data_IF_096876910982
#
_entry.id   IF_096876910982
#
_cell.length_a   1.000
_cell.length_b   1.000
_cell.length_c   1.000
_cell.angle_alpha   90.00
_cell.angle_beta   90.00
_cell.angle_gamma   90.00
#
_symmetry.space_group_name_H-M   'P 1'
#
loop_
_entity.id
_entity.type
_entity.pdbx_description
1 polymer ?
#
# COMPACT_ATOMS: atom_id res chain seq x y z
N UNK A 1 0.30 0.68 -35.05
CA UNK A 1 1.31 1.37 -33.86
C UNK A 1 0.27 2.70 -33.34
N UNK A 2 -0.71 2.26 -32.30
CA UNK A 2 -1.60 3.34 -31.99
C UNK A 2 -0.71 4.38 -31.87
N UNK A 3 -1.12 5.35 -32.16
CA UNK A 3 -0.61 6.99 -31.68
C UNK A 3 -0.92 7.20 -30.34
N UNK A 4 -0.37 7.89 -30.00
CA UNK A 4 -0.36 8.54 -28.25
C UNK A 4 -0.75 9.92 -28.88
N UNK A 5 -2.09 10.50 -29.39
CA UNK A 5 -2.49 11.53 -28.94
C UNK A 5 -3.03 11.73 -27.86
N UNK A 6 -2.05 13.03 -26.96
CA UNK A 6 -2.24 13.54 -25.83
C UNK A 6 -1.27 13.38 -24.76
N UNK A 7 -0.02 12.93 -25.10
CA UNK A 7 0.94 13.16 -23.91
C UNK A 7 1.60 14.84 -24.42
N UNK A 8 1.63 15.42 -23.55
CA UNK A 8 2.18 16.90 -23.60
C UNK A 8 3.76 16.70 -23.55
N UNK A 9 4.09 16.95 -24.80
CA UNK A 9 5.64 16.88 -25.43
C UNK A 9 6.47 18.31 -24.29
N UNK A 10 5.98 18.87 -23.53
CA UNK A 10 6.59 19.90 -22.34
C UNK A 10 5.89 20.25 -21.04
N UNK A 11 6.50 19.45 -20.22
CA UNK A 11 5.55 19.48 -18.91
C UNK A 11 6.24 21.35 -18.10
N UNK A 12 5.43 22.02 -17.94
CA UNK A 12 5.39 23.16 -17.14
C UNK A 12 6.72 22.61 -15.97
N UNK A 13 7.68 23.83 -15.44
CA UNK A 13 8.25 23.43 -14.67
C UNK A 13 7.96 23.42 -13.07
N UNK A 14 6.22 23.19 -12.76
CA UNK A 14 5.62 23.69 -12.33
C UNK A 14 4.51 21.91 -11.99
N UNK A 15 4.68 21.35 -12.79
CA UNK A 15 4.56 19.99 -13.51
C UNK A 15 5.89 18.54 -13.21
N UNK A 16 7.20 19.82 -13.45
CA UNK A 16 7.99 18.64 -13.38
C UNK A 16 8.78 18.63 -12.04
N UNK A 17 7.91 19.72 -10.82
CA UNK A 17 8.11 19.77 -9.42
C UNK A 17 7.05 18.65 -9.14
N UNK A 18 5.82 19.00 -9.56
CA UNK A 18 4.80 17.57 -8.84
C UNK A 18 5.19 16.45 -9.18
N UNK A 19 6.43 16.19 -9.98
CA UNK A 19 6.40 14.54 -10.99
C UNK A 19 8.19 14.87 -10.04
N UNK A 20 8.76 15.64 -9.11
CA UNK A 20 10.24 15.08 -8.15
C UNK A 20 9.70 14.80 -7.04
N UNK A 21 8.20 15.10 -6.84
CA UNK A 21 8.09 14.53 -5.46
C UNK A 21 7.72 12.60 -5.48
N UNK A 22 8.05 12.57 -6.72
CA UNK A 22 7.70 10.71 -6.80
C UNK A 22 8.83 9.75 -6.57
N UNK A 23 10.17 10.46 -5.77
CA UNK A 23 11.40 10.04 -5.47
C UNK A 23 10.84 9.39 -4.22
N UNK A 24 10.15 9.64 -3.33
CA UNK A 24 9.11 9.11 -1.83
C UNK A 24 8.11 8.41 -2.02
N UNK A 25 8.11 7.73 -3.07
CA UNK A 25 7.27 6.20 -2.26
C UNK A 25 7.80 5.86 -1.31
N UNK A 26 7.56 6.72 0.03
CA UNK A 26 7.89 6.21 1.50
C UNK A 26 7.02 4.65 1.67
N UNK A 27 7.92 3.40 1.05
CA UNK A 27 7.88 1.78 0.93
C UNK A 27 7.35 1.69 2.52
N UNK A 28 5.51 2.19 3.00
CA UNK A 28 5.48 1.54 3.94
C UNK A 28 5.52 -0.16 4.14
N UNK A 29 5.81 -0.32 4.83
CA UNK A 29 5.89 -1.96 5.58
C UNK A 29 4.80 -3.11 4.81
N UNK A 30 5.58 -4.02 4.05
CA UNK A 30 4.95 -5.16 3.27
C UNK A 30 4.50 -6.11 3.54
N UNK A 31 2.69 -6.21 4.20
CA UNK A 31 2.39 -7.01 4.83
C UNK A 31 1.61 -8.39 3.99
N UNK A 32 2.07 -9.67 4.29
CA UNK A 32 1.57 -10.33 3.82
C UNK A 32 0.75 -11.12 4.56
N UNK A 33 -0.78 -11.67 4.41
CA UNK A 33 -2.04 -12.19 4.61
C UNK A 33 -1.63 -13.26 5.35
N UNK A 34 -1.13 -14.24 6.72
CA UNK A 34 -1.24 -15.78 7.05
C UNK A 34 -2.31 -16.54 6.56
N UNK A 35 -2.29 -17.45 6.28
CA UNK A 35 -3.29 -19.01 6.44
C UNK A 35 -3.65 -19.41 7.79
N UNK A 36 -3.46 -18.65 8.37
CA UNK A 36 -4.07 -18.73 9.96
C UNK A 36 -5.25 -18.42 10.48
N UNK A 37 -6.17 -18.85 10.94
CA UNK A 37 -7.60 -18.21 11.74
C UNK A 37 -6.99 -17.58 12.69
N UNK A 38 -6.92 -16.80 13.01
CA UNK A 38 -6.70 -16.03 14.28
C UNK A 38 -8.05 -15.21 15.09
N UNK A 39 -9.68 -16.02 14.78
CA UNK A 39 -10.94 -15.54 15.26
C UNK A 39 -11.74 -14.68 14.28
N UNK A 40 -12.85 -15.21 14.70
CA UNK A 40 -13.98 -13.96 14.01
C UNK A 40 -13.81 -12.92 13.64
N UNK A 41 -13.63 -11.96 12.14
CA UNK A 41 -13.41 -11.08 11.83
C UNK A 41 -12.27 -10.30 12.34
N UNK A 42 -10.87 -11.20 12.55
CA UNK A 42 -9.58 -10.67 12.48
C UNK A 42 -8.64 -11.72 11.91
N UNK A 43 -7.81 -10.85 10.96
CA UNK A 43 -6.98 -11.15 10.28
C UNK A 43 -5.06 -11.41 10.63
N UNK A 44 -4.92 -11.93 10.58
CA UNK A 44 -3.20 -12.49 10.64
C UNK A 44 -2.09 -11.65 9.38
N UNK A 45 -0.88 -10.84 9.56
CA UNK A 45 -0.17 -10.64 8.57
C UNK A 45 1.22 -10.70 9.15
N UNK A 46 1.74 -11.05 8.13
CA UNK A 46 3.18 -11.15 8.31
C UNK A 46 3.91 -9.74 7.65
N UNK A 47 4.80 -9.12 8.25
CA UNK A 47 5.49 -8.07 8.16
C UNK A 47 6.83 -7.47 7.67
N UNK A 48 6.94 -7.00 6.55
CA UNK A 48 8.19 -6.65 6.15
C UNK A 48 8.83 -5.67 5.47
N UNK A 49 9.72 -5.23 5.97
CA UNK A 49 10.83 -3.76 5.43
C UNK A 49 10.49 -3.44 3.72
N UNK A 50 9.91 -4.67 2.80
CA UNK A 50 9.74 -4.10 1.39
C UNK A 50 9.26 -5.80 0.73
N UNK A 51 9.24 -5.96 -0.61
CA UNK A 51 8.98 -7.32 -0.95
C UNK A 51 10.50 -7.90 -1.02
N UNK A 52 10.47 -9.38 -0.38
CA UNK A 52 11.79 -9.89 -0.26
C UNK A 52 12.51 -9.27 0.79
N UNK A 53 12.01 -8.26 1.93
CA UNK A 53 12.91 -7.61 2.93
C UNK A 53 13.13 -8.42 4.21
N UNK A 54 13.77 -8.24 4.99
CA UNK A 54 13.83 -8.50 6.37
C UNK A 54 12.34 -8.88 6.94
N UNK A 55 12.00 -9.57 7.36
CA UNK A 55 11.13 -9.78 8.45
C UNK A 55 11.24 -8.43 9.49
N UNK A 56 9.70 -8.19 10.01
CA UNK A 56 9.89 -7.15 10.90
C UNK A 56 8.71 -7.51 12.09
N UNK A 57 7.99 -8.52 11.75
CA UNK A 57 7.39 -8.83 12.81
C UNK A 57 5.70 -9.50 12.27
N UNK A 58 4.69 -9.85 13.14
CA UNK A 58 3.59 -10.02 13.25
C UNK A 58 2.90 -9.69 13.39
N UNK A 59 1.63 -8.98 13.43
CA UNK A 59 -0.07 -8.15 13.80
C UNK A 59 -1.22 -8.80 13.00
N UNK A 60 -1.98 -8.60 14.21
CA UNK A 60 -3.40 -8.94 14.24
C UNK A 60 -4.21 -7.92 14.04
N UNK A 61 -5.41 -8.10 12.81
CA UNK A 61 -5.88 -6.73 12.81
C UNK A 61 -7.46 -7.13 12.94
N UNK A 62 -8.43 -6.55 14.34
CA UNK A 62 -9.57 -7.17 13.64
C UNK A 62 -10.32 -5.74 13.88
N UNK A 63 -11.35 -6.46 13.00
CA UNK A 63 -12.73 -5.42 12.75
C UNK A 63 -13.34 -5.05 13.93
N UNK A 64 -13.24 -3.23 13.99
CA UNK A 64 -14.02 -3.71 15.02
C UNK A 64 -15.48 -3.87 14.89
N UNK A 65 -16.06 -4.47 15.85
CA UNK A 65 -17.36 -4.84 15.67
C UNK A 65 -18.15 -3.88 16.08
N UNK A 66 -19.14 -4.02 14.39
CA UNK A 66 -20.45 -2.71 14.41
C UNK A 66 -21.60 -3.60 15.60
N UNK A 67 -21.23 -3.04 16.19
CA UNK A 67 -22.29 -3.34 17.91
C UNK A 67 -23.38 -2.94 17.38
N UNK A 68 -24.16 -3.47 16.13
CA UNK A 68 -26.09 -3.03 16.07
C UNK A 68 -26.03 -2.23 17.26
N UNK A 69 -26.31 -1.17 17.23
CA UNK A 69 -27.50 -0.03 18.19
C UNK A 69 -28.66 -0.82 18.24
N UNK A 70 -29.06 -1.94 18.94
CA UNK A 70 -30.06 -2.13 18.84
C UNK A 70 -31.65 -0.87 19.92
#
# INVERSE_FOLDING_TARGET
>A
MKKLNGMKSNFSSLENKKLKDLKTIQGGSYNVKSNVSVGEGCEEYDTYTSPGGAYIGRITVCSPRLTAAD
#
